data_IF_959799259661
#
_entry.id   IF_959799259661
#
_cell.length_a   1.000
_cell.length_b   1.000
_cell.length_c   1.000
_cell.angle_alpha   90.00
_cell.angle_beta   90.00
_cell.angle_gamma   90.00
#
_symmetry.space_group_name_H-M   'P 1'
#
loop_
_entity.id
_entity.type
_entity.pdbx_description
1 polymer ?
#
# COMPACT_ATOMS: atom_id res chain seq x y z
N UNK A 1 -12.62 15.44 2.54
CA UNK A 1 -12.47 15.03 4.07
C UNK A 1 -11.69 13.67 3.44
N UNK A 2 -11.05 13.36 5.04
CA UNK A 2 -10.22 11.99 4.52
C UNK A 2 -11.71 11.25 4.84
N UNK A 3 -11.64 9.50 4.18
CA UNK A 3 -12.39 8.65 3.93
C UNK A 3 -11.89 8.00 5.54
N UNK A 4 -13.49 7.69 6.14
CA UNK A 4 -13.16 7.41 7.57
C UNK A 4 -13.42 5.75 7.74
N UNK A 5 -13.19 4.97 9.19
CA UNK A 5 -12.28 4.21 9.20
C UNK A 5 -11.25 2.98 8.71
N UNK A 6 -10.28 4.13 7.93
CA UNK A 6 -8.58 3.92 8.28
C UNK A 6 -7.76 4.36 8.55
N UNK A 7 -7.97 4.59 9.97
CA UNK A 7 -6.74 5.62 11.34
C UNK A 7 -5.97 4.46 11.20
N UNK A 8 -6.33 2.75 11.46
CA UNK A 8 -4.97 2.18 11.88
C UNK A 8 -3.98 2.06 10.51
N UNK A 9 -4.74 2.68 9.26
CA UNK A 9 -3.52 2.54 8.30
C UNK A 9 -2.51 3.63 8.22
N UNK A 10 -3.46 4.68 8.53
CA UNK A 10 -2.65 6.25 8.60
C UNK A 10 -1.88 6.26 9.88
N UNK A 11 -2.36 5.12 10.89
CA UNK A 11 -1.14 5.20 12.26
C UNK A 11 -0.14 4.47 11.62
N UNK A 12 -0.46 2.97 10.97
CA UNK A 12 0.82 2.37 10.94
C UNK A 12 1.52 2.60 10.01
N UNK A 13 1.07 3.78 8.86
CA UNK A 13 2.07 4.65 7.78
C UNK A 13 3.10 5.24 8.71
N UNK A 14 2.69 6.35 9.63
CA UNK A 14 3.11 6.97 10.88
C UNK A 14 4.36 6.33 11.14
N UNK A 15 3.81 5.30 12.04
CA UNK A 15 4.98 4.31 12.85
C UNK A 15 6.15 3.95 11.68
N UNK A 16 5.78 3.09 10.50
CA UNK A 16 6.68 2.38 9.55
C UNK A 16 7.91 3.71 9.07
N UNK A 17 7.29 5.43 8.91
CA UNK A 17 7.85 5.99 8.32
C UNK A 17 8.87 6.82 9.32
N UNK A 18 8.17 6.73 10.70
CA UNK A 18 9.36 6.48 11.61
C UNK A 18 10.42 6.00 12.47
N UNK A 19 10.41 4.76 11.38
CA UNK A 19 11.30 3.53 11.92
C UNK A 19 10.54 2.77 13.23
N UNK A 20 9.49 2.84 13.52
CA UNK A 20 8.78 2.07 14.94
C UNK A 20 8.27 0.93 14.39
N UNK A 21 8.28 0.02 13.45
CA UNK A 21 7.61 -0.93 12.42
C UNK A 21 8.49 -1.80 11.97
N UNK A 22 8.22 -2.39 11.75
CA UNK A 22 9.46 -3.86 10.40
C UNK A 22 8.33 -3.86 8.83
N UNK A 23 8.69 -4.26 8.29
CA UNK A 23 8.35 -5.11 7.04
C UNK A 23 7.22 -5.70 7.48
N UNK A 24 7.27 -6.77 7.74
CA UNK A 24 6.17 -7.21 8.37
C UNK A 24 4.96 -7.19 9.16
N UNK A 25 5.49 -5.85 9.90
CA UNK A 25 3.96 -5.69 10.69
C UNK A 25 3.31 -4.45 10.17
N UNK A 26 4.04 -4.06 8.95
CA UNK A 26 2.95 -2.67 8.37
C UNK A 26 2.50 -3.29 7.38
N UNK A 27 3.15 -5.10 6.23
CA UNK A 27 2.78 -5.89 5.36
C UNK A 27 1.54 -5.78 6.14
N UNK A 28 1.19 -6.88 7.51
CA UNK A 28 0.27 -7.16 8.11
C UNK A 28 -0.94 -6.01 8.19
N UNK A 29 -0.39 -4.89 8.15
CA UNK A 29 -1.88 -4.16 8.90
C UNK A 29 -1.95 -3.63 7.16
N UNK A 30 -1.66 -2.89 6.46
CA UNK A 30 -1.43 -2.54 5.13
C UNK A 30 -2.17 -4.19 4.45
N UNK A 31 -2.36 -5.16 4.32
CA UNK A 31 -2.75 -6.34 3.87
C UNK A 31 -3.72 -7.34 4.66
N UNK A 32 -4.67 -6.43 5.68
CA UNK A 32 -5.74 -6.36 6.56
C UNK A 32 -6.75 -6.21 5.12
N UNK A 33 -8.09 -7.33 6.20
CA UNK A 33 -9.39 -6.91 5.47
C UNK A 33 -9.76 -5.55 5.04
N UNK A 34 -9.30 -4.46 5.84
CA UNK A 34 -9.98 -3.27 5.27
C UNK A 34 -9.21 -2.82 4.03
N UNK A 35 -8.20 -3.47 3.32
CA UNK A 35 -7.52 -2.68 1.63
C UNK A 35 -8.97 -3.24 0.79
N UNK A 36 -9.08 -4.58 1.10
CA UNK A 36 -10.39 -4.69 0.32
C UNK A 36 -11.53 -4.04 0.16
N UNK A 37 -12.04 -3.63 1.40
CA UNK A 37 -13.62 -2.51 1.76
C UNK A 37 -12.68 -1.34 0.90
N UNK A 38 -11.33 -0.45 1.01
CA UNK A 38 -10.97 0.66 0.54
C UNK A 38 -10.79 0.75 -0.94
N UNK A 39 -10.86 -0.58 -1.61
CA UNK A 39 -10.68 -0.60 -2.82
C UNK A 39 -11.96 -0.42 -3.60
N UNK A 40 -12.73 -1.07 -2.70
CA UNK A 40 -14.34 -1.45 -3.02
C UNK A 40 -15.14 0.00 -3.25
N UNK A 41 -14.53 0.66 -2.32
CA UNK A 41 -15.32 2.41 -2.17
C UNK A 41 -14.29 3.65 -2.79
N UNK A 42 -13.19 3.05 -3.04
CA UNK A 42 -12.80 4.10 -4.18
C UNK A 42 -12.92 3.88 -5.25
N UNK A 43 -13.67 2.41 -5.93
CA UNK A 43 -14.02 2.11 -7.03
C UNK A 43 -12.65 0.87 -7.84
N UNK A 44 -12.24 0.89 -7.18
CA UNK A 44 -10.74 -0.02 -7.77
C UNK A 44 -11.67 -1.24 -8.62
N UNK A 45 -11.63 -1.71 -9.53
CA UNK A 45 -12.13 -2.59 -10.59
C UNK A 45 -11.18 -3.78 -10.14
N UNK A 46 -10.53 -4.50 -9.20
CA UNK A 46 -10.06 -5.41 -9.10
C UNK A 46 -9.51 -5.82 -7.59
N UNK A 47 -9.54 -6.98 -6.63
CA UNK A 47 -9.27 -6.74 -5.36
C UNK A 47 -8.03 -6.17 -5.09
N UNK A 48 -7.69 -4.98 -4.29
CA UNK A 48 -6.91 -4.22 -3.47
C UNK A 48 -6.15 -5.08 -2.55
N UNK A 49 -6.70 -5.66 -2.03
CA UNK A 49 -6.24 -6.61 -1.37
C UNK A 49 -5.04 -7.75 -1.63
N UNK A 50 -5.20 -8.77 -2.71
CA UNK A 50 -4.56 -9.38 -3.62
C UNK A 50 -3.08 -8.37 -4.25
N UNK A 51 -3.97 -7.25 -4.55
CA UNK A 51 -2.98 -6.30 -5.24
C UNK A 51 -1.34 -5.86 -3.95
N UNK A 52 -2.29 -5.21 -2.91
CA UNK A 52 -1.05 -5.01 -2.21
C UNK A 52 -0.23 -6.01 -1.65
N UNK A 53 -0.55 -7.33 -1.37
CA UNK A 53 -0.15 -8.80 -1.08
C UNK A 53 0.87 -8.99 -1.67
N UNK A 54 0.38 -9.01 -3.46
CA UNK A 54 1.90 -9.44 -4.26
C UNK A 54 2.66 -8.46 -4.45
N UNK A 55 2.55 -7.32 -4.26
CA UNK A 55 3.16 -5.81 -4.36
C UNK A 55 4.27 -6.03 -3.22
N UNK A 56 4.08 -6.57 -1.98
CA UNK A 56 4.64 -6.77 -0.51
C UNK A 56 5.60 -7.82 -0.80
N UNK A 57 5.51 -8.96 -1.92
CA UNK A 57 5.87 -10.35 -1.76
C UNK A 57 6.65 -10.06 -2.80
N UNK A 58 6.51 -9.02 -3.92
CA UNK A 58 7.61 -9.26 -4.98
C UNK A 58 8.79 -8.89 -4.09
N UNK A 59 8.54 -7.59 -3.38
CA UNK A 59 9.68 -6.69 -2.70
C UNK A 59 10.42 -7.72 -1.94
N UNK A 60 9.54 -8.92 -0.95
CA UNK A 60 10.55 -9.30 -0.40
C UNK A 60 11.15 -10.62 -1.24
N UNK A 61 10.60 -11.06 -2.25
CA UNK A 61 11.31 -11.85 -3.13
C UNK A 61 12.34 -11.48 -3.98
N UNK A 62 12.41 -10.02 -4.39
CA UNK A 62 12.83 -9.78 -5.52
C UNK A 62 14.06 -8.87 -5.60
N UNK A 63 13.94 -7.56 -3.91
CA UNK A 63 15.20 -7.09 -4.27
C UNK A 63 15.66 -7.57 -2.53
N UNK A 64 16.92 -6.86 -2.51
CA UNK A 64 17.46 -6.75 -1.30
C UNK A 64 16.97 -5.90 -0.27
N UNK A 65 17.04 -6.44 1.10
CA UNK A 65 16.37 -5.64 2.24
C UNK A 65 16.90 -4.11 2.66
N UNK A 66 17.86 -4.48 2.30
CA UNK A 66 18.47 -2.48 2.59
C UNK A 66 17.49 -1.82 1.34
N UNK A 67 16.86 -2.40 0.50
CA UNK A 67 16.26 -1.53 -0.59
C UNK A 67 14.63 -1.41 -0.13
N UNK A 68 14.05 -2.71 0.97
CA UNK A 68 12.97 -2.54 0.93
C UNK A 68 12.11 -1.36 1.96
N UNK A 69 12.43 -0.64 2.46
CA UNK A 69 12.08 0.30 3.04
C UNK A 69 11.84 1.66 1.81
N UNK A 70 12.88 1.63 1.15
CA UNK A 70 12.24 2.78 -0.16
C UNK A 70 11.04 2.25 -0.88
N UNK A 71 10.69 0.86 -1.23
CA UNK A 71 9.99 0.32 -1.41
C UNK A 71 8.22 0.14 -1.08
N UNK A 72 8.76 0.18 0.58
CA UNK A 72 7.47 0.43 0.90
C UNK A 72 6.79 1.45 1.62
N UNK A 73 7.86 2.63 1.30
CA UNK A 73 7.15 3.74 1.69
C UNK A 73 6.60 4.30 0.61
N UNK A 74 6.72 3.52 -0.93
CA UNK A 74 6.18 4.04 -1.67
C UNK A 74 4.39 4.10 -2.03
N UNK A 75 3.81 2.43 -1.14
CA UNK A 75 2.69 1.56 -1.00
C UNK A 75 2.27 2.55 0.00
N UNK A 76 2.87 2.81 1.46
CA UNK A 76 2.36 3.70 2.33
C UNK A 76 2.11 5.03 1.56
N UNK A 77 2.77 5.53 0.79
CA UNK A 77 2.31 6.74 0.12
C UNK A 77 1.08 6.47 -0.74
N UNK A 78 0.96 5.63 -1.58
CA UNK A 78 -0.25 5.27 -1.89
C UNK A 78 -1.49 5.16 -1.09
N UNK A 79 -0.95 4.32 -0.51
CA UNK A 79 -2.51 4.02 0.77
C UNK A 79 -3.08 5.45 1.37
N UNK A 80 -2.07 6.13 2.22
CA UNK A 80 -2.03 7.42 2.70
C UNK A 80 -2.45 8.34 1.63
N UNK A 81 -2.25 8.42 0.20
CA UNK A 81 -3.18 9.56 -0.71
C UNK A 81 -4.37 9.13 -1.04
N UNK A 82 -4.49 7.61 -1.55
CA UNK A 82 -6.12 7.04 -1.48
C UNK A 82 -6.83 7.74 0.16
N UNK A 83 -6.81 7.61 1.05
CA UNK A 83 -7.43 7.69 2.30
C UNK A 83 -7.70 8.89 2.39
N UNK A 84 -6.72 10.31 2.05
CA UNK A 84 -6.82 10.77 2.11
C UNK A 84 -7.94 12.18 0.84
N UNK A 85 -7.25 11.51 -0.30
CA UNK A 85 -8.18 12.19 -1.36
C UNK A 85 -9.02 11.64 -2.14
N UNK A 86 -9.50 9.83 -1.92
CA UNK A 86 -10.03 10.04 -2.31
C UNK A 86 -10.78 9.62 -3.66
N UNK A 87 -9.66 9.26 -4.44
CA UNK A 87 -9.45 9.19 -6.15
C UNK A 87 -10.65 8.46 -6.49
N UNK A 88 -11.55 8.22 -7.26
CA UNK A 88 -12.23 7.62 -8.05
C UNK A 88 -12.36 7.79 -9.72
N UNK A 89 -12.20 6.52 -10.46
CA UNK A 89 -11.65 5.86 -9.56
C UNK A 89 -10.11 5.40 -9.16
N UNK A 90 -9.90 4.67 -8.43
CA UNK A 90 -8.63 4.62 -7.73
C UNK A 90 -7.65 4.00 -8.87
N UNK A 91 -6.31 3.90 -9.13
CA UNK A 91 -5.81 3.61 -9.70
C UNK A 91 -4.25 3.25 -9.18
N UNK A 92 -3.75 2.40 -9.77
CA UNK A 92 -2.06 2.06 -8.88
C UNK A 92 -1.60 3.34 -9.63
N UNK A 93 -0.72 3.64 -8.91
CA UNK A 93 0.57 4.25 -9.35
C UNK A 93 1.90 4.07 -9.99
N UNK A 94 1.23 4.82 -11.61
CA UNK A 94 2.41 4.20 -13.01
C UNK A 94 3.88 4.98 -12.48
N UNK A 95 4.17 5.15 -12.16
CA UNK A 95 5.49 5.91 -11.66
C UNK A 95 6.65 4.49 -10.46
N UNK A 96 5.73 3.63 -10.03
CA UNK A 96 6.21 3.13 -9.30
C UNK A 96 6.95 2.27 -9.38
N UNK A 97 8.27 1.79 -8.82
CA UNK A 97 9.33 1.17 -9.26
C UNK A 97 9.27 -0.54 -9.31
N UNK A 98 8.33 -1.07 -8.57
CA UNK A 98 8.05 -2.59 -8.39
C UNK A 98 6.59 -2.60 -8.95
N UNK A 99 5.71 -2.00 -9.13
CA UNK A 99 4.50 -1.90 -10.30
C UNK A 99 5.23 -2.17 -11.70
N UNK A 100 6.01 -1.81 -11.81
CA UNK A 100 6.59 -1.30 -13.25
C UNK A 100 7.23 -2.85 -13.61
N UNK A 101 8.75 -3.15 -12.55
CA UNK A 101 8.69 -4.45 -12.53
C UNK A 101 7.78 -5.84 -12.65
N UNK A 102 6.90 -5.61 -12.34
CA UNK A 102 5.91 -6.42 -12.31
C UNK A 102 4.80 -6.83 -13.63
N UNK A 103 5.20 -5.74 -14.41
CA UNK A 103 4.57 -5.55 -15.53
C UNK A 103 3.12 -5.00 -15.36
N UNK A 104 2.90 -4.21 -14.32
CA UNK A 104 1.21 -4.17 -13.96
C UNK A 104 0.84 -2.87 -14.13
N UNK A 105 2.03 -1.49 -14.23
CA UNK A 105 1.94 -0.40 -15.09
C UNK A 105 3.28 -0.27 -16.00
#
# INVERSE_FOLDING_TARGET
MPLQGYDNFLYAINRYRNNETSFHEIRSVLVGSSAHTLGKELGYNKDLYTKLDAWFEFIEFCYLEEDWRGLVLSICDFIEDAILNEPRPLTLPKTDRVLKDQGLV
#
